data_IF_468118120157
#
_entry.id   IF_468118120157
#
_cell.length_a   1.000
_cell.length_b   1.000
_cell.length_c   1.000
_cell.angle_alpha   90.00
_cell.angle_beta   90.00
_cell.angle_gamma   90.00
#
_symmetry.space_group_name_H-M   'P 1'
#
loop_
_entity.id
_entity.type
_entity.pdbx_description
1 polymer ?
#
# COMPACT_ATOMS: atom_id res chain seq x y z
N UNK A 1 59.65 11.43 -5.60
CA UNK A 1 59.37 12.73 -5.61
C UNK A 1 59.61 14.17 -5.35
N UNK A 2 59.92 14.73 -6.18
CA UNK A 2 60.90 16.18 -6.80
C UNK A 2 59.83 16.64 -6.14
N UNK A 3 60.37 18.39 -5.28
CA UNK A 3 59.48 19.69 -4.89
C UNK A 3 58.34 19.95 -6.05
N UNK A 4 58.81 19.60 -7.43
CA UNK A 4 57.79 20.46 -8.60
C UNK A 4 56.95 19.62 -8.79
N UNK A 5 56.77 18.10 -8.66
CA UNK A 5 55.82 17.14 -9.23
C UNK A 5 55.15 17.22 -7.71
N UNK A 6 55.38 17.96 -6.71
CA UNK A 6 54.47 18.05 -5.21
C UNK A 6 53.58 18.91 -5.54
N UNK A 7 54.16 19.97 -6.19
CA UNK A 7 53.81 21.41 -6.34
C UNK A 7 52.34 21.26 -7.52
N UNK A 8 52.75 20.27 -8.84
CA UNK A 8 52.35 20.25 -10.14
C UNK A 8 50.31 19.36 -9.55
N UNK A 9 50.96 18.69 -8.60
CA UNK A 9 49.64 17.78 -7.87
C UNK A 9 48.62 18.63 -7.35
N UNK A 10 49.06 19.81 -6.23
CA UNK A 10 48.29 20.53 -5.95
C UNK A 10 47.63 21.62 -6.42
N UNK A 11 48.24 22.14 -7.77
CA UNK A 11 47.87 23.14 -8.48
C UNK A 11 46.89 22.12 -9.10
N UNK A 12 46.73 20.74 -9.66
CA UNK A 12 45.51 20.21 -10.81
C UNK A 12 44.67 19.86 -9.51
N UNK A 13 45.04 19.64 -8.27
CA UNK A 13 43.82 19.58 -7.08
C UNK A 13 43.15 20.58 -6.54
N UNK A 14 43.57 22.19 -6.79
CA UNK A 14 43.59 23.04 -6.65
C UNK A 14 42.22 24.22 -7.82
N UNK A 15 42.51 23.26 -9.06
CA UNK A 15 41.67 23.46 -10.47
C UNK A 15 40.18 23.47 -10.40
N UNK A 16 40.16 21.97 -9.38
CA UNK A 16 38.57 21.18 -9.64
C UNK A 16 37.90 21.98 -8.03
N UNK A 17 38.37 22.82 -7.93
CA UNK A 17 37.25 23.56 -6.70
C UNK A 17 36.68 24.94 -7.17
N UNK A 18 36.57 25.21 -8.43
CA UNK A 18 35.69 26.20 -8.94
C UNK A 18 34.71 25.59 -9.14
N UNK A 19 33.55 24.50 -8.31
CA UNK A 19 32.37 24.32 -8.81
C UNK A 19 31.15 25.57 -8.48
N UNK A 20 30.70 26.26 -9.42
CA UNK A 20 30.04 26.82 -9.62
C UNK A 20 28.46 26.31 -8.72
N UNK A 21 27.61 27.38 -7.81
CA UNK A 21 26.70 27.17 -7.11
C UNK A 21 25.35 27.12 -8.57
N UNK A 22 25.74 25.99 -9.13
CA UNK A 22 24.47 25.97 -9.72
C UNK A 22 23.85 24.57 -8.87
N UNK A 23 22.86 24.34 -8.34
CA UNK A 23 21.72 23.54 -7.41
C UNK A 23 21.56 23.15 -8.85
N UNK A 24 21.83 21.96 -9.44
CA UNK A 24 21.09 21.54 -9.87
C UNK A 24 19.66 20.19 -9.36
N UNK A 25 18.72 20.89 -9.46
CA UNK A 25 17.47 20.46 -9.18
C UNK A 25 16.98 18.89 -9.65
N UNK A 26 17.56 18.21 -9.62
CA UNK A 26 17.59 16.79 -9.91
C UNK A 26 16.07 16.11 -8.98
N UNK A 27 15.66 16.16 -10.64
CA UNK A 27 13.54 15.84 -10.36
C UNK A 27 13.63 14.71 -9.78
N UNK A 28 14.34 13.75 -9.90
CA UNK A 28 14.01 12.25 -8.62
C UNK A 28 14.12 12.56 -7.53
N UNK A 29 15.15 13.73 -6.94
CA UNK A 29 15.43 13.94 -5.67
C UNK A 29 14.03 14.39 -5.24
N UNK A 30 13.78 15.44 -5.98
CA UNK A 30 12.34 16.87 -5.53
C UNK A 30 11.39 15.71 -5.66
N UNK A 31 10.88 14.51 -6.42
CA UNK A 31 10.10 13.62 -6.42
C UNK A 31 10.35 12.17 -5.32
N UNK A 32 11.65 12.06 -5.12
CA UNK A 32 11.61 11.11 -3.74
C UNK A 32 11.10 11.86 -2.37
N UNK A 33 11.85 13.36 -2.09
CA UNK A 33 11.35 13.81 -1.13
C UNK A 33 9.70 14.25 -0.98
N UNK A 34 9.31 14.77 -2.05
CA UNK A 34 8.11 14.82 -1.64
C UNK A 34 7.43 13.36 -1.29
N UNK A 35 7.42 12.68 -2.38
CA UNK A 35 6.89 11.21 -1.18
C UNK A 35 6.94 10.58 0.05
N UNK A 36 8.68 11.03 0.56
CA UNK A 36 8.77 10.99 1.69
C UNK A 36 7.94 11.98 2.37
N UNK A 37 7.71 12.85 2.42
CA UNK A 37 6.62 14.24 3.29
C UNK A 37 5.99 13.81 3.14
N UNK A 38 4.62 13.09 1.96
CA UNK A 38 3.03 11.91 2.00
C UNK A 38 3.61 11.07 2.59
N UNK A 39 4.51 9.97 2.66
CA UNK A 39 4.71 9.32 3.66
C UNK A 39 4.15 9.33 5.05
N UNK A 40 5.31 10.18 5.77
CA UNK A 40 5.99 11.12 7.05
C UNK A 40 4.83 11.37 7.37
N UNK A 41 3.35 12.22 6.58
CA UNK A 41 2.26 12.56 7.23
C UNK A 41 1.75 11.54 7.47
N UNK A 42 1.23 10.26 6.24
CA UNK A 42 0.15 9.33 6.19
C UNK A 42 0.88 8.82 7.82
N UNK A 43 2.25 8.37 7.70
CA UNK A 43 2.38 7.70 9.53
C UNK A 43 1.70 8.28 10.51
N UNK A 44 2.39 9.64 10.54
CA UNK A 44 1.75 11.06 11.68
C UNK A 44 0.73 10.65 11.81
N UNK A 45 -0.85 10.59 10.71
CA UNK A 45 -2.05 10.80 10.67
C UNK A 45 -2.52 9.26 11.69
N UNK A 46 -1.80 8.21 11.15
CA UNK A 46 -1.93 6.98 11.67
C UNK A 46 -1.25 6.99 13.19
N UNK A 47 -0.77 7.57 13.77
CA UNK A 47 -0.57 7.71 14.94
C UNK A 47 -1.76 8.56 16.02
N UNK A 48 -1.95 9.27 15.12
CA UNK A 48 -2.86 10.20 15.79
C UNK A 48 -4.41 9.63 16.07
N UNK A 49 -4.93 9.01 15.07
CA UNK A 49 -6.03 7.69 14.64
C UNK A 49 -5.58 7.11 15.71
N UNK A 50 -4.55 6.41 16.61
CA UNK A 50 -4.68 5.60 17.37
C UNK A 50 -4.68 6.15 18.76
N UNK A 51 -4.46 7.48 18.70
CA UNK A 51 -4.40 8.12 20.09
C UNK A 51 -6.48 8.47 19.92
N UNK A 52 -6.83 8.75 19.24
CA UNK A 52 -8.39 9.25 18.82
C UNK A 52 -9.35 7.95 19.19
N UNK A 53 -8.85 6.93 18.63
CA UNK A 53 -9.02 5.50 18.95
C UNK A 53 -9.42 4.81 20.59
N UNK A 54 -8.14 5.05 21.22
CA UNK A 54 -7.97 4.70 22.46
C UNK A 54 -8.81 6.40 23.31
N UNK A 55 -9.07 6.95 23.09
CA UNK A 55 -9.75 8.15 23.76
C UNK A 55 -10.92 7.79 23.69
N UNK A 56 -11.39 7.34 22.76
CA UNK A 56 -13.11 6.78 22.13
C UNK A 56 -13.56 5.83 23.14
N UNK A 57 -12.45 4.77 22.84
CA UNK A 57 -12.40 3.25 23.90
C UNK A 57 -12.69 3.85 25.55
N UNK A 58 -11.49 4.61 25.60
CA UNK A 58 -11.62 4.82 27.30
C UNK A 58 -12.84 5.20 27.83
N UNK A 59 -13.48 6.27 26.99
CA UNK A 59 -14.98 6.67 27.31
C UNK A 59 -16.14 6.02 27.13
N UNK A 60 -16.23 4.98 26.61
CA UNK A 60 -17.38 3.81 25.99
C UNK A 60 -17.48 2.96 27.54
N UNK A 61 -18.86 3.49 27.80
CA UNK A 61 -19.42 3.12 29.08
C UNK A 61 -19.35 3.98 30.61
N UNK A 62 -18.62 5.19 29.87
CA UNK A 62 -18.49 6.23 31.03
C UNK A 62 -18.26 7.67 30.52
N UNK A 63 -19.29 8.07 29.73
CA UNK A 63 -19.72 9.22 28.97
C UNK A 63 -19.25 10.61 30.05
N UNK A 64 -18.99 10.23 31.68
CA UNK A 64 -18.68 11.72 32.35
C UNK A 64 -17.35 11.95 32.41
N UNK A 65 -16.91 11.08 31.95
CA UNK A 65 -15.66 10.58 32.19
C UNK A 65 -14.62 11.03 30.53
N UNK A 66 -15.30 11.66 29.68
CA UNK A 66 -15.08 12.23 28.63
C UNK A 66 -14.10 13.04 29.08
N UNK A 67 -13.27 13.64 28.79
CA UNK A 67 -12.26 14.93 28.07
C UNK A 67 -12.46 15.37 27.56
N UNK A 68 -13.67 16.65 27.40
CA UNK A 68 -14.38 17.02 25.44
C UNK A 68 -13.51 18.20 25.18
N UNK A 69 -13.26 18.42 25.86
CA UNK A 69 -11.83 19.38 25.35
C UNK A 69 -10.94 18.55 24.86
N UNK A 70 -10.19 17.49 25.01
CA UNK A 70 -8.91 16.66 24.35
C UNK A 70 -9.74 16.22 23.14
N UNK A 71 -10.68 15.66 23.13
CA UNK A 71 -11.36 15.18 22.03
C UNK A 71 -11.39 16.44 20.72
N UNK A 72 -12.34 17.41 21.31
CA UNK A 72 -12.68 18.25 20.30
C UNK A 72 -10.90 19.14 19.71
N UNK A 73 -10.22 19.25 20.19
CA UNK A 73 -8.74 19.41 19.77
C UNK A 73 -7.88 18.71 19.26
N UNK A 74 -8.12 17.34 19.37
CA UNK A 74 -7.93 15.81 18.75
C UNK A 74 -8.86 15.96 17.03
N UNK A 75 -10.07 16.43 17.13
CA UNK A 75 -11.13 16.72 15.73
C UNK A 75 -10.40 17.57 15.34
N UNK A 76 -10.05 18.63 15.69
CA UNK A 76 -9.44 19.58 14.95
C UNK A 76 -7.83 19.25 14.52
N UNK A 77 -7.02 18.65 14.60
CA UNK A 77 -5.81 18.45 14.13
C UNK A 77 -6.29 17.45 13.40
N UNK A 78 -6.75 16.38 13.61
CA UNK A 78 -7.10 15.63 12.22
C UNK A 78 -8.25 16.14 10.96
N UNK A 79 -8.88 17.12 11.26
CA UNK A 79 -9.52 17.82 10.14
C UNK A 79 -8.15 18.78 9.20
N UNK A 80 -7.36 19.27 10.20
CA UNK A 80 -6.01 19.94 9.79
C UNK A 80 -5.31 18.79 9.08
N UNK A 81 -4.96 17.72 9.53
CA UNK A 81 -3.80 16.99 8.71
C UNK A 81 -4.77 16.30 7.51
N UNK A 82 -6.07 16.11 7.75
CA UNK A 82 -7.10 15.58 6.37
C UNK A 82 -6.75 16.59 5.44
N UNK A 83 -6.78 17.86 5.32
CA UNK A 83 -6.70 19.13 4.37
C UNK A 83 -5.49 18.97 4.30
N UNK A 84 -4.60 19.53 4.81
CA UNK A 84 -2.84 19.00 4.20
C UNK A 84 -2.96 17.39 3.52
N UNK A 85 -3.15 16.51 3.84
CA UNK A 85 -3.41 14.99 3.20
C UNK A 85 -4.25 15.64 2.06
N UNK A 86 -4.56 16.09 1.47
CA UNK A 86 -6.12 16.22 0.24
C UNK A 86 -5.13 16.91 -0.41
N UNK A 87 -4.29 18.25 -0.22
CA UNK A 87 -3.41 19.61 -0.53
C UNK A 87 -2.45 18.63 -1.57
N UNK A 88 -1.59 17.72 -0.83
CA UNK A 88 -0.32 16.78 -0.96
C UNK A 88 -0.76 15.83 -2.16
N UNK A 89 -2.17 15.25 -1.84
CA UNK A 89 -2.26 14.10 -2.70
C UNK A 89 -2.61 14.76 -3.95
N UNK A 90 -3.03 16.12 -4.57
CA UNK A 90 -3.37 16.51 -5.38
C UNK A 90 -1.83 16.90 -6.86
N UNK A 91 -0.59 16.66 -6.02
CA UNK A 91 0.57 16.45 -6.51
C UNK A 91 0.66 15.25 -7.19
N UNK A 92 -0.31 14.22 -6.95
CA UNK A 92 0.11 12.61 -7.77
C UNK A 92 -0.89 12.62 -8.66
N UNK A 93 -0.37 12.63 -9.77
CA UNK A 93 -0.83 12.10 -11.27
C UNK A 93 -2.05 11.54 -11.20
N UNK A 94 -2.30 10.25 -10.61
CA UNK A 94 -3.50 9.49 -9.87
C UNK A 94 -4.54 9.84 -9.52
N UNK A 95 -4.10 11.02 -8.27
CA UNK A 95 -5.45 11.57 -7.66
C UNK A 95 -6.50 12.10 -8.28
N UNK A 96 -6.81 12.33 -9.43
CA UNK A 96 -8.12 12.50 -9.99
C UNK A 96 -8.79 11.34 -9.86
N UNK A 97 -8.56 10.62 -10.32
CA UNK A 97 -9.16 8.77 -10.27
C UNK A 97 -8.98 8.07 -9.27
N UNK A 98 -7.92 8.15 -8.57
CA UNK A 98 -8.28 7.80 -6.86
C UNK A 98 -9.26 8.53 -5.56
N UNK A 99 -9.71 10.06 -5.98
CA UNK A 99 -10.78 10.54 -5.46
C UNK A 99 -12.01 10.88 -5.80
N UNK A 100 -12.08 10.24 -7.25
CA UNK A 100 -13.46 9.86 -7.93
C UNK A 100 -14.23 8.37 -7.53
N UNK A 101 -13.33 7.79 -6.80
CA UNK A 101 -13.75 6.37 -6.05
C UNK A 101 -14.69 6.62 -4.80
N UNK A 102 -16.02 6.60 -4.62
CA UNK A 102 -16.89 6.44 -3.79
C UNK A 102 -15.86 6.11 -2.38
N UNK A 103 -15.89 6.50 -1.65
CA UNK A 103 -15.42 5.79 -0.05
C UNK A 103 -13.84 6.40 -0.35
N UNK A 104 -12.91 6.44 -1.26
CA UNK A 104 -11.69 6.96 -1.00
C UNK A 104 -11.51 8.37 -0.86
N UNK A 105 -11.73 8.86 0.24
CA UNK A 105 -11.08 10.41 0.96
C UNK A 105 -9.58 10.66 0.94
N UNK A 106 -8.73 11.98 1.22
CA UNK A 106 -7.66 12.19 1.29
C UNK A 106 -7.49 11.51 2.23
N UNK A 107 -8.20 11.28 3.52
CA UNK A 107 -7.25 10.21 4.46
C UNK A 107 -7.14 8.81 4.18
N UNK A 108 -7.64 7.99 3.55
CA UNK A 108 -7.66 6.95 3.07
C UNK A 108 -6.54 6.81 1.60
N UNK A 109 -6.77 7.51 0.44
CA UNK A 109 -6.39 8.14 -0.78
C UNK A 109 -4.37 8.12 -0.49
N UNK A 110 -4.35 9.28 0.55
CA UNK A 110 -2.90 9.71 0.99
C UNK A 110 -1.96 8.69 1.55
N UNK A 111 -3.04 7.70 2.44
CA UNK A 111 -2.16 7.07 3.62
C UNK A 111 -1.62 5.97 1.87
N UNK A 112 -2.59 5.66 0.67
CA UNK A 112 -2.33 4.25 -0.09
C UNK A 112 -1.17 5.45 -0.70
N UNK A 113 -0.79 6.36 -1.25
CA UNK A 113 -0.22 7.35 -1.60
C UNK A 113 1.30 7.29 -1.35
N UNK A 114 0.62 7.30 0.25
CA UNK A 114 1.91 7.98 0.90
C UNK A 114 2.96 6.57 1.02
N UNK A 115 2.05 4.97 1.26
CA UNK A 115 2.65 4.02 1.61
C UNK A 115 3.36 3.45 0.80
N UNK A 116 2.75 3.46 -0.70
CA UNK A 116 3.00 2.78 -1.79
C UNK A 116 3.68 3.75 -2.80
N UNK A 117 5.16 2.64 -3.33
CA UNK A 117 6.15 3.17 -4.42
C UNK A 117 5.66 2.29 -5.64
N UNK A 118 4.90 3.22 -6.58
CA UNK A 118 4.19 2.63 -8.24
C UNK A 118 5.93 2.10 -9.01
N UNK A 119 6.42 2.52 -8.70
CA UNK A 119 8.00 2.59 -9.33
C UNK A 119 8.71 1.21 -9.24
N UNK A 120 8.80 0.69 -7.95
CA UNK A 120 9.18 -0.48 -7.56
C UNK A 120 8.55 -1.56 -7.74
N UNK A 121 7.02 -1.55 -7.93
CA UNK A 121 5.88 -2.52 -8.31
C UNK A 121 5.56 -2.50 -9.39
N UNK A 122 6.79 -3.29 -10.26
CA UNK A 122 6.66 -3.73 -11.89
C UNK A 122 5.14 -4.70 -11.94
N UNK A 123 4.94 -5.37 -11.21
CA UNK A 123 3.64 -6.24 -11.46
C UNK A 123 2.53 -5.99 -10.33
N UNK A 124 1.63 -5.98 -10.37
CA UNK A 124 0.13 -6.24 -9.66
C UNK A 124 0.88 -7.40 -8.41
N UNK A 125 1.33 -8.42 -8.94
CA UNK A 125 1.22 -9.93 -7.53
C UNK A 125 2.51 -8.96 -7.13
N UNK A 126 3.34 -8.07 -7.48
CA UNK A 126 4.49 -7.50 -6.68
C UNK A 126 3.90 -6.33 -5.68
N UNK A 127 2.82 -5.90 -6.18
CA UNK A 127 2.22 -4.63 -5.07
C UNK A 127 1.49 -5.50 -3.89
N UNK A 128 0.60 -6.66 -4.42
CA UNK A 128 0.05 -8.15 -3.39
C UNK A 128 0.82 -8.33 -2.49
N UNK A 129 2.63 -8.99 -3.02
CA UNK A 129 2.84 -8.95 -1.80
C UNK A 129 3.73 -8.29 -0.92
N UNK A 130 3.68 -7.10 -1.47
CA UNK A 130 4.08 -5.46 -0.40
C UNK A 130 3.39 -5.55 0.57
N UNK A 131 1.73 -5.29 -0.11
CA UNK A 131 0.49 -5.31 0.95
C UNK A 131 0.34 -6.48 1.77
N UNK A 132 1.27 -7.71 1.68
CA UNK A 132 0.87 -8.66 2.51
C UNK A 132 -0.83 -9.01 1.98
N UNK A 133 -1.08 -9.08 1.07
CA UNK A 133 -2.30 -9.91 0.16
C UNK A 133 -1.63 -11.12 -0.78
N UNK A 134 -0.04 -10.93 -0.65
CA UNK A 134 0.43 -12.46 -1.37
C UNK A 134 0.07 -13.39 -0.71
N UNK A 135 0.46 -14.85 -1.33
CA UNK A 135 0.60 -16.19 -0.42
C UNK A 135 2.36 -16.87 -0.83
N UNK A 136 2.52 -17.45 1.15
CA UNK A 136 3.80 -17.92 0.90
C UNK A 136 3.62 -19.20 0.71
N UNK A 137 4.69 -19.84 0.13
CA UNK A 137 4.49 -21.46 -0.21
C UNK A 137 4.86 -21.75 1.63
N UNK A 138 4.19 -23.07 1.82
CA UNK A 138 4.54 -24.09 3.13
C UNK A 138 4.57 -25.47 2.88
N UNK A 139 5.18 -26.20 3.42
CA UNK A 139 4.74 -27.55 3.75
C UNK A 139 3.98 -28.00 4.64
N UNK A 140 3.06 -28.78 4.32
CA UNK A 140 2.35 -29.95 5.06
C UNK A 140 2.88 -30.49 6.17
N UNK A 141 3.47 -31.26 5.84
CA UNK A 141 4.25 -32.21 6.39
C UNK A 141 5.04 -31.80 7.55
N UNK A 142 6.12 -30.90 7.18
CA UNK A 142 7.34 -30.22 7.94
C UNK A 142 6.08 -28.98 8.81
N UNK A 143 5.26 -28.60 8.65
CA UNK A 143 4.39 -27.09 9.54
C UNK A 143 5.72 -26.38 8.95
N UNK A 144 6.24 -26.00 7.74
CA UNK A 144 7.35 -24.70 8.02
C UNK A 144 7.16 -24.27 6.60
N UNK A 145 7.33 -22.54 6.75
CA UNK A 145 7.44 -21.96 5.66
C UNK A 145 8.62 -22.11 4.45
N UNK A 146 8.28 -22.05 3.42
CA UNK A 146 9.59 -22.21 2.64
C UNK A 146 9.59 -21.09 1.97
N UNK A 147 10.75 -21.33 1.35
CA UNK A 147 11.46 -19.84 0.40
C UNK A 147 10.20 -19.85 -0.86
N UNK A 148 10.67 -18.12 -1.23
CA UNK A 148 9.55 -18.08 -2.61
C UNK A 148 9.54 -18.74 -3.45
N UNK A 149 10.73 -19.68 -4.00
CA UNK A 149 11.25 -20.36 -4.96
C UNK A 149 11.03 -21.69 -4.79
N UNK A 150 10.89 -22.25 -3.67
CA UNK A 150 10.25 -23.80 -3.48
C UNK A 150 9.17 -23.94 -3.58
N UNK A 151 9.22 -24.92 -4.86
CA UNK A 151 8.17 -25.36 -5.00
C UNK A 151 7.68 -27.13 -4.04
N UNK A 152 9.06 -27.42 -3.54
CA UNK A 152 9.16 -28.99 -3.04
C UNK A 152 9.44 -28.58 -1.64
N UNK A 153 9.24 -29.33 -0.82
CA UNK A 153 10.14 -29.24 0.73
C UNK A 153 11.60 -29.61 0.29
N UNK A 154 12.77 -28.43 0.77
CA UNK A 154 13.47 -29.49 0.81
C UNK A 154 14.19 -30.52 1.68
N UNK A 155 13.24 -30.32 3.07
CA UNK A 155 13.32 -31.46 4.14
C UNK A 155 12.94 -32.83 3.86
N UNK A 156 11.47 -32.77 3.48
CA UNK A 156 10.80 -33.88 3.23
C UNK A 156 10.59 -34.28 1.82
N UNK A 157 10.88 -33.38 0.75
CA UNK A 157 10.29 -33.73 -0.63
C UNK A 157 8.75 -33.78 -1.18
N UNK A 158 7.90 -32.78 0.09
CA UNK A 158 6.41 -32.96 -0.17
C UNK A 158 6.43 -31.40 -1.06
N UNK A 159 5.24 -31.13 -2.31
CA UNK A 159 4.86 -30.25 -2.71
C UNK A 159 4.54 -29.15 -1.79
N UNK A 160 4.66 -27.75 -1.96
CA UNK A 160 4.63 -26.82 -1.36
C UNK A 160 3.03 -26.31 -1.77
N UNK A 161 2.22 -26.18 -0.41
CA UNK A 161 0.84 -25.41 -0.86
C UNK A 161 1.21 -23.92 -0.47
N UNK A 162 0.57 -22.86 -1.25
CA UNK A 162 0.65 -21.43 -1.17
C UNK A 162 -0.24 -21.20 0.27
N UNK A 163 0.10 -20.96 1.05
CA UNK A 163 -0.94 -20.37 2.05
C UNK A 163 -0.90 -18.63 2.28
N UNK A 164 -2.15 -17.92 2.91
CA UNK A 164 -2.14 -16.80 3.12
C UNK A 164 -0.96 -15.90 3.85
N UNK A 165 0.31 -14.96 3.98
CA UNK A 165 1.02 -14.41 4.75
C UNK A 165 0.77 -14.80 6.13
N UNK A 166 0.88 -14.88 6.98
CA UNK A 166 1.12 -14.58 8.52
C UNK A 166 2.51 -14.31 9.66
N UNK A 167 2.09 -13.17 10.54
CA UNK A 167 3.44 -12.97 11.07
C UNK A 167 3.64 -14.86 12.03
N UNK A 168 5.36 -14.97 12.14
CA UNK A 168 5.92 -15.49 12.89
C UNK A 168 6.71 -15.07 13.68
N UNK A 169 6.58 -15.49 15.04
CA UNK A 169 7.28 -14.90 15.93
C UNK A 169 9.10 -14.94 15.91
N UNK A 170 9.48 -13.95 15.79
CA UNK A 170 10.91 -14.05 15.96
C UNK A 170 11.45 -13.49 14.43
N UNK A 171 10.52 -13.58 12.76
CA UNK A 171 10.65 -13.07 11.70
C UNK A 171 10.50 -11.75 11.91
N UNK A 172 11.07 -11.02 10.50
CA UNK A 172 11.20 -10.22 10.20
C UNK A 172 9.70 -9.91 9.04
N UNK A 173 8.77 -9.37 9.19
CA UNK A 173 7.67 -9.32 8.58
C UNK A 173 8.12 -9.13 6.79
N UNK A 174 7.68 -9.48 5.83
CA UNK A 174 7.88 -9.96 4.30
C UNK A 174 7.17 -8.68 3.54
N UNK A 175 6.40 -7.61 4.02
CA UNK A 175 5.35 -7.40 3.65
C UNK A 175 5.12 -5.96 4.62
N UNK A 176 4.51 -4.58 3.69
CA UNK A 176 3.75 -3.60 5.12
C UNK A 176 2.96 -3.69 5.78
N UNK A 177 2.80 -3.57 7.22
CA UNK A 177 2.05 -4.08 7.72
C UNK A 177 1.02 -3.34 7.98
N UNK A 178 1.43 -1.64 7.87
CA UNK A 178 0.43 -0.30 7.49
C UNK A 178 -0.34 -0.36 6.23
N UNK A 179 0.09 -0.90 5.11
CA UNK A 179 -0.39 -0.98 4.16
C UNK A 179 -1.45 -1.84 3.97
N UNK A 180 -1.36 -3.37 4.62
CA UNK A 180 -1.80 -4.41 4.92
C UNK A 180 -3.26 -3.72 5.72
N UNK A 181 -3.06 -2.78 6.85
CA UNK A 181 -3.99 -1.97 7.51
C UNK A 181 -4.93 -1.40 6.77
N UNK A 182 -4.10 -0.61 5.91
CA UNK A 182 -4.75 0.40 4.72
C UNK A 182 -6.09 -0.52 3.96
N UNK A 183 -5.37 -1.63 3.41
CA UNK A 183 -6.22 -2.41 2.08
C UNK A 183 -7.01 -2.99 2.81
N UNK A 184 -7.36 -3.21 4.18
CA UNK A 184 -8.57 -3.60 5.09
C UNK A 184 -9.74 -2.42 5.51
N UNK A 185 -8.66 -1.18 5.61
CA UNK A 185 -9.87 -0.26 5.80
C UNK A 185 -10.50 0.31 4.40
N UNK A 186 -9.72 -0.03 3.27
CA UNK A 186 -10.46 0.41 1.73
C UNK A 186 -11.67 -0.71 1.62
N UNK A 187 -11.14 -1.74 1.98
CA UNK A 187 -12.54 -3.09 1.60
C UNK A 187 -13.36 -2.54 2.52
N UNK A 188 -13.37 -2.26 3.99
CA UNK A 188 -14.14 -1.46 4.30
C UNK A 188 -15.28 -0.70 4.06
N UNK A 189 -14.30 0.49 3.81
CA UNK A 189 -14.92 1.26 2.78
C UNK A 189 -15.87 1.49 1.92
N UNK A 190 -15.65 -0.19 1.03
CA UNK A 190 -16.53 0.46 0.21
C UNK A 190 -17.67 -1.03 0.25
N UNK A 191 -17.73 -1.32 1.13
CA UNK A 191 -18.55 -2.13 1.34
C UNK A 191 -19.92 -1.43 2.38
N UNK A 192 -19.52 -0.08 3.01
CA UNK A 192 -20.20 0.66 4.02
C UNK A 192 -21.07 1.47 2.51
N UNK A 193 -19.88 2.37 1.79
CA UNK A 193 -20.32 3.05 0.78
C UNK A 193 -20.64 2.80 -0.44
N UNK A 194 -20.67 1.22 -0.52
CA UNK A 194 -21.56 0.52 -1.87
C UNK A 194 -21.06 0.94 -3.30
N UNK A 195 -19.59 0.95 -3.33
CA UNK A 195 -18.79 1.62 -3.99
C UNK A 195 -18.68 0.12 -5.45
N UNK A 196 -19.15 0.09 -6.39
CA UNK A 196 -19.00 -0.85 -7.78
C UNK A 196 -18.02 -0.49 -8.58
N UNK A 197 -17.07 -1.28 -8.91
CA UNK A 197 -17.69 -3.21 -9.12
C UNK A 197 -17.01 -3.51 -7.87
N UNK A 198 -16.00 -3.14 -6.73
CA UNK A 198 -15.72 -3.44 -5.81
C UNK A 198 -16.88 -4.72 -5.29
N UNK A 199 -17.94 -3.79 -4.64
CA UNK A 199 -19.00 -4.39 -3.58
C UNK A 199 -19.32 -5.41 -4.17
N UNK A 200 -19.89 -5.21 -5.89
CA UNK A 200 -20.65 -6.37 -6.50
C UNK A 200 -19.36 -7.70 -6.60
N UNK A 201 -18.67 -7.28 -6.72
CA UNK A 201 -17.39 -8.73 -6.50
C UNK A 201 -17.21 -9.09 -4.76
N UNK A 202 -17.42 -8.44 -4.71
CA UNK A 202 -17.40 -8.66 -2.77
C UNK A 202 -18.70 -9.56 -2.41
N UNK A 203 -19.91 -8.92 -2.67
CA UNK A 203 -21.06 -9.94 -2.93
C UNK A 203 -20.86 -10.94 -3.62
N UNK A 204 -20.66 -11.43 -4.59
CA UNK A 204 -20.77 -12.30 -5.52
C UNK A 204 -19.71 -13.16 -4.64
N UNK A 205 -18.01 -12.92 -4.43
CA UNK A 205 -17.68 -14.57 -3.94
C UNK A 205 -17.93 -14.62 -1.99
N UNK A 206 -18.47 -13.71 -1.41
CA UNK A 206 -19.18 -14.02 -0.03
C UNK A 206 -19.94 -14.84 -0.40
N UNK A 207 -21.03 -15.08 -1.33
CA UNK A 207 -21.85 -15.90 -1.63
C UNK A 207 -20.99 -17.57 -2.26
N UNK A 208 -20.19 -17.54 -2.58
CA UNK A 208 -19.53 -18.04 -3.59
C UNK A 208 -18.48 -19.23 -2.49
N UNK A 209 -18.14 -18.53 -1.42
CA UNK A 209 -17.46 -18.59 -0.17
C UNK A 209 -18.30 -19.95 1.10
N UNK A 210 -19.46 -19.24 1.03
CA UNK A 210 -20.47 -19.58 2.09
C UNK A 210 -20.91 -21.07 1.67
N UNK A 211 -21.20 -20.77 0.07
CA UNK A 211 -21.57 -22.16 -0.76
C UNK A 211 -20.55 -22.97 -0.62
N UNK A 212 -19.38 -23.30 -0.46
CA UNK A 212 -18.48 -23.91 -0.46
C UNK A 212 -18.16 -24.04 1.47
N UNK A 213 -19.19 -24.38 2.28
CA UNK A 213 -19.16 -24.25 3.39
C UNK A 213 -18.25 -23.63 4.64
N UNK A 214 -17.81 -22.10 3.88
CA UNK A 214 -17.09 -21.50 4.79
C UNK A 214 -17.67 -20.57 5.82
N UNK A 215 -17.43 -20.71 6.97
CA UNK A 215 -17.86 -19.65 8.09
C UNK A 215 -17.92 -18.26 7.51
N UNK A 216 -18.64 -17.82 8.12
CA UNK A 216 -19.26 -16.31 7.73
C UNK A 216 -17.87 -15.40 7.93
N UNK A 217 -17.73 -15.30 8.94
CA UNK A 217 -16.20 -14.86 9.46
C UNK A 217 -14.90 -14.74 8.20
N UNK A 218 -14.47 -16.25 8.00
CA UNK A 218 -13.88 -16.78 6.95
C UNK A 218 -14.13 -16.05 5.83
N UNK A 219 -15.20 -16.42 4.92
CA UNK A 219 -15.92 -15.52 3.76
C UNK A 219 -16.09 -14.40 3.32
N UNK A 220 -16.52 -13.75 4.46
CA UNK A 220 -15.96 -12.33 4.42
C UNK A 220 -14.75 -11.69 4.33
N UNK A 221 -14.13 -12.21 5.43
CA UNK A 221 -12.31 -11.95 5.33
C UNK A 221 -11.60 -12.04 3.59
N UNK A 222 -12.23 -13.28 3.58
CA UNK A 222 -11.79 -13.87 2.12
C UNK A 222 -12.50 -12.90 1.08
N UNK A 223 -13.41 -12.62 1.04
CA UNK A 223 -14.49 -11.76 0.06
C UNK A 223 -13.45 -10.67 0.03
N UNK A 224 -13.81 -9.93 1.07
CA UNK A 224 -12.93 -8.36 0.76
C UNK A 224 -11.37 -8.80 0.67
N UNK A 225 -10.56 -9.64 0.79
CA UNK A 225 -9.23 -9.63 0.42
C UNK A 225 -9.24 -9.78 -1.67
N UNK A 226 -10.18 -10.54 -2.09
CA UNK A 226 -10.68 -10.23 -3.41
C UNK A 226 -10.47 -9.36 -3.87
N UNK A 227 -12.07 -8.43 -3.69
CA UNK A 227 -11.76 -7.18 -3.81
C UNK A 227 -11.00 -6.28 -3.61
N UNK A 228 -10.27 -6.42 -2.83
CA UNK A 228 -9.09 -5.34 -2.29
C UNK A 228 -8.25 -5.80 -3.69
N UNK A 229 -7.27 -6.94 -3.71
CA UNK A 229 -6.74 -7.41 -4.71
C UNK A 229 -7.03 -7.11 -6.22
N UNK A 230 -8.32 -6.67 -6.93
CA UNK A 230 -8.79 -6.35 -8.04
C UNK A 230 -8.75 -4.50 -8.08
N UNK A 231 -9.10 -3.60 -6.41
CA UNK A 231 -8.92 -2.23 -6.57
C UNK A 231 -7.32 -2.24 -6.79
N UNK A 232 -6.18 -3.22 -6.12
CA UNK A 232 -4.90 -2.76 -5.87
C UNK A 232 -4.44 -2.79 -7.66
N UNK A 233 -4.88 -3.79 -8.05
CA UNK A 233 -4.81 -4.08 -10.14
C UNK A 233 -5.29 -2.53 -10.53
N UNK A 234 -6.38 -2.20 -10.44
CA UNK A 234 -6.93 -0.94 -11.28
C UNK A 234 -5.95 0.50 -10.59
N UNK A 235 -5.79 0.87 -9.17
CA UNK A 235 -4.79 1.56 -8.89
C UNK A 235 -3.48 1.40 -9.32
N UNK A 236 -2.90 0.54 -9.85
CA UNK A 236 -2.23 0.11 -10.12
C UNK A 236 -1.43 0.79 -12.02
N UNK A 237 -2.60 -0.24 -12.59
CA UNK A 237 -2.72 0.15 -14.02
C UNK A 237 -2.64 1.84 -14.33
N UNK A 238 -4.03 2.41 -13.52
CA UNK A 238 -4.60 3.88 -13.20
C UNK A 238 -2.68 4.94 -12.96
N UNK A 239 -2.27 4.63 -12.22
CA UNK A 239 -1.11 4.83 -11.82
C UNK A 239 -0.11 5.20 -12.71
N UNK A 240 -0.24 3.65 -12.93
CA UNK A 240 1.17 3.87 -13.96
C UNK A 240 0.93 4.40 -15.19
N UNK A 241 -0.37 4.40 -15.96
CA UNK A 241 -1.25 4.97 -16.59
C UNK A 241 -0.79 6.67 -16.78
N UNK A 242 -0.94 7.53 -15.74
CA UNK A 242 -0.54 8.68 -15.49
C UNK A 242 1.30 9.29 -15.34
N UNK A 243 1.74 8.09 -14.73
CA UNK A 243 2.79 8.55 -14.52
C UNK A 243 3.87 7.92 -16.22
N UNK A 244 2.90 7.51 -17.27
CA UNK A 244 3.59 7.14 -18.77
C UNK A 244 4.96 5.98 -18.33
N UNK A 245 4.48 5.36 -17.19
CA UNK A 245 5.47 4.10 -16.54
C UNK A 245 4.68 2.91 -17.70
N UNK A 246 5.34 1.52 -18.25
CA UNK A 246 4.81 0.39 -18.75
C UNK A 246 3.97 -0.41 -18.42
N UNK A 247 3.22 0.00 -18.53
CA UNK A 247 2.34 -1.20 -17.98
C UNK A 247 1.93 -2.61 -18.91
N UNK A 248 2.17 -3.21 -17.88
CA UNK A 248 2.03 -5.00 -18.58
C UNK A 248 0.54 -5.57 -18.77
N UNK A 249 -0.01 -5.90 -19.63
CA UNK A 249 -1.38 -6.63 -19.76
C UNK A 249 -1.59 -7.67 -17.93
N UNK A 250 -2.95 -7.47 -17.72
CA UNK A 250 -3.19 -8.48 -16.29
C UNK A 250 -2.80 -9.54 -16.49
N UNK A 251 -2.07 -9.80 -15.70
CA UNK A 251 -1.58 -11.59 -15.37
C UNK A 251 -2.91 -12.80 -15.55
N UNK A 252 -4.41 -12.02 -15.43
CA UNK A 252 -5.59 -12.84 -15.63
C UNK A 252 -5.41 -13.18 -17.05
N UNK A 253 -5.55 -12.20 -18.15
CA UNK A 253 -5.63 -11.93 -19.61
C UNK A 253 -4.75 -13.19 -19.97
N UNK A 254 -3.12 -12.81 -19.42
CA UNK A 254 -2.24 -13.71 -20.02
C UNK A 254 -1.97 -15.08 -19.53
N UNK A 255 -2.15 -15.57 -18.21
CA UNK A 255 -2.33 -16.77 -18.10
C UNK A 255 -3.71 -17.40 -17.67
N UNK A 256 -4.44 -17.13 -17.17
CA UNK A 256 -5.71 -17.20 -16.87
C UNK A 256 -7.28 -17.47 -17.93
N UNK A 257 -6.83 -16.69 -19.01
CA UNK A 257 -7.99 -16.80 -20.07
C UNK A 257 -9.48 -16.34 -19.58
N UNK A 258 -9.38 -15.32 -18.69
CA UNK A 258 -11.17 -15.44 -18.12
C UNK A 258 -10.80 -14.01 -19.11
N UNK A 259 -12.22 -13.69 -20.01
CA UNK A 259 -12.67 -12.45 -20.88
C UNK A 259 -12.67 -11.67 -20.36
N UNK A 260 -13.32 -11.61 -19.38
CA UNK A 260 -14.06 -10.19 -18.50
C UNK A 260 -13.00 -9.62 -17.80
N UNK A 261 -12.74 -8.31 -18.12
CA UNK A 261 -11.93 -7.72 -17.40
C UNK A 261 -12.73 -6.45 -16.75
N UNK A 262 -12.53 -6.43 -15.62
CA UNK A 262 -13.20 -5.58 -14.83
C UNK A 262 -12.78 -4.06 -15.21
N UNK A 263 -13.12 -2.92 -15.23
CA UNK A 263 -12.65 -2.10 -16.07
C UNK A 263 -12.51 -0.94 -14.73
N UNK A 264 -11.61 -0.67 -14.84
CA UNK A 264 -11.42 0.49 -14.05
C UNK A 264 -11.91 1.87 -13.67
N UNK A 265 -13.14 2.05 -14.87
CA UNK A 265 -14.23 3.00 -14.43
C UNK A 265 -15.10 1.77 -14.75
N UNK A 266 -16.84 2.05 -14.34
CA UNK A 266 -18.27 1.83 -14.96
C UNK A 266 -17.75 2.34 -16.19
N UNK A 267 -18.21 1.84 -17.69
CA UNK A 267 -18.30 2.20 -18.63
C UNK A 267 -20.17 3.06 -18.45
N UNK A 268 -20.02 4.69 -18.62
CA UNK A 268 -21.30 4.85 -18.70
C UNK A 268 -21.99 4.14 -19.91
#
# INVERSE_FOLDING_TARGET
>A
MTKDEADELERATLSDSTMSPERATNPDLTAFKERTHLYTVALQFQSIQRVRVALQLSCEGRPEQAPTFIRDKMMEIEKDVVKYMADQAKMFSVWPWLSDIKGIGPRIGGMLLGLIDIRRANTPSALWRYAGLGTSPWCVECNTRLSDRETVCPKCGTAAIHKADRPIKGEKLRYNAKLKKTCFLVARQFIMAGTEPYTGIYREKKAHYLGRGMTAGNADLAARRVAVKIFLVHLWEEWRKAEGLPVRDPYVKTYLGHQDIIPSRNQE
#
